data_IF_652141232830
#
_entry.id   IF_652141232830
#
_cell.length_a   1.000
_cell.length_b   1.000
_cell.length_c   1.000
_cell.angle_alpha   90.00
_cell.angle_beta   90.00
_cell.angle_gamma   90.00
#
_symmetry.space_group_name_H-M   'P 1'
#
loop_
_entity.id
_entity.type
_entity.pdbx_description
1 polymer ?
#
# COMPACT_ATOMS: atom_id res chain seq x y z
N UNK A 1 21.38 23.09 -13.96
CA UNK A 1 21.10 21.99 -13.19
C UNK A 1 19.28 21.21 -13.40
N UNK A 2 20.20 19.88 -13.85
CA UNK A 2 18.78 18.73 -14.32
C UNK A 2 18.00 18.91 -12.60
N UNK A 3 17.07 19.54 -12.50
CA UNK A 3 15.64 19.24 -11.33
C UNK A 3 15.74 17.87 -10.46
N UNK A 4 15.81 18.29 -9.42
CA UNK A 4 15.58 17.00 -8.85
C UNK A 4 14.00 16.60 -9.27
N UNK A 5 14.27 15.04 -9.92
CA UNK A 5 13.06 14.11 -9.86
C UNK A 5 12.36 13.71 -8.85
N UNK A 6 11.11 14.14 -8.65
CA UNK A 6 10.02 14.13 -7.37
C UNK A 6 9.07 12.76 -8.32
N UNK A 7 8.87 11.82 -7.08
CA UNK A 7 7.96 10.60 -7.42
C UNK A 7 7.22 10.43 -6.16
N UNK A 8 5.90 10.52 -5.96
CA UNK A 8 5.24 10.03 -5.40
C UNK A 8 4.53 8.94 -4.88
N UNK A 9 5.24 8.00 -4.03
CA UNK A 9 5.41 6.82 -3.72
C UNK A 9 4.09 5.93 -3.14
N UNK A 10 3.23 6.79 -2.80
CA UNK A 10 1.84 6.07 -2.53
C UNK A 10 0.44 6.96 -2.90
N UNK A 11 -0.06 6.52 -4.14
CA UNK A 11 -1.47 7.31 -4.46
C UNK A 11 -2.52 6.60 -4.72
N UNK A 12 -3.62 6.77 -4.31
CA UNK A 12 -4.77 6.07 -4.96
C UNK A 12 -5.74 6.66 -5.91
N UNK A 13 -6.50 5.82 -6.49
CA UNK A 13 -7.26 6.28 -7.48
C UNK A 13 -8.03 5.62 -7.53
N UNK A 14 -9.59 6.75 -7.90
CA UNK A 14 -10.80 5.37 -7.90
C UNK A 14 -12.13 5.79 -8.46
N UNK A 15 -12.76 5.15 -8.78
CA UNK A 15 -13.94 5.40 -9.59
C UNK A 15 -15.23 4.49 -9.11
N UNK A 16 -16.19 4.89 -7.94
CA UNK A 16 -17.34 4.43 -8.13
C UNK A 16 -18.04 3.95 -8.76
N UNK A 17 -18.00 4.71 -10.33
CA UNK A 17 -18.90 4.11 -11.84
C UNK A 17 -18.20 3.15 -12.09
N UNK A 18 -17.03 2.61 -12.46
CA UNK A 18 -16.05 1.74 -12.67
C UNK A 18 -16.26 0.60 -12.54
N UNK A 19 -15.33 0.66 -11.12
CA UNK A 19 -14.95 -0.42 -9.77
C UNK A 19 -15.93 -0.45 -8.56
N UNK A 20 -16.02 -1.17 -8.17
CA UNK A 20 -16.75 -0.88 -6.57
C UNK A 20 -15.31 -1.38 -5.29
N UNK A 21 -16.12 -0.32 -4.82
CA UNK A 21 -15.17 -0.24 -3.76
C UNK A 21 -15.94 -0.58 -1.96
N UNK A 22 -16.09 -0.85 -1.52
CA UNK A 22 -17.22 -1.38 -0.34
C UNK A 22 -16.76 -0.71 0.83
N UNK A 23 -15.90 0.39 0.74
CA UNK A 23 -15.50 1.06 2.15
C UNK A 23 -15.73 2.18 1.99
N UNK A 24 -16.39 2.69 0.69
CA UNK A 24 -17.19 4.04 0.30
C UNK A 24 -17.99 3.89 1.17
N UNK A 25 -18.96 3.24 1.10
CA UNK A 25 -19.96 3.05 1.95
C UNK A 25 -20.35 3.77 3.43
N UNK A 26 -19.11 3.52 4.64
CA UNK A 26 -18.64 4.48 5.49
C UNK A 26 -18.27 5.95 5.44
N UNK A 27 -18.04 5.96 3.87
CA UNK A 27 -17.25 7.62 4.01
C UNK A 27 -18.07 8.21 2.46
N UNK A 28 -19.18 8.95 2.93
CA UNK A 28 -20.21 9.32 1.39
C UNK A 28 -19.57 10.66 1.22
N UNK A 29 -18.75 11.02 1.83
CA UNK A 29 -17.96 12.33 1.34
C UNK A 29 -16.85 11.74 0.32
N UNK A 30 -16.30 10.37 0.07
CA UNK A 30 -15.35 9.95 -1.00
C UNK A 30 -15.64 9.17 -1.97
N UNK A 31 -17.02 8.96 -1.83
CA UNK A 31 -17.87 8.09 -3.00
C UNK A 31 -18.23 8.91 -3.95
N UNK A 32 -16.91 9.74 -5.01
CA UNK A 32 -17.07 10.25 -5.76
C UNK A 32 -15.72 10.04 -6.62
N UNK A 33 -15.43 10.10 -8.12
CA UNK A 33 -14.37 9.65 -8.71
C UNK A 33 -13.29 10.48 -8.36
N UNK A 34 -11.85 9.82 -8.34
CA UNK A 34 -10.87 10.80 -8.06
C UNK A 34 -9.64 9.79 -8.79
N UNK A 35 -9.34 10.71 -9.88
CA UNK A 35 -8.73 10.17 -10.74
C UNK A 35 -7.21 11.26 -11.20
N UNK A 36 -6.29 10.51 -12.07
CA UNK A 36 -5.50 11.67 -12.30
C UNK A 36 -5.54 13.21 -12.51
N UNK A 37 -6.65 13.10 -13.41
CA UNK A 37 -7.16 14.96 -13.80
C UNK A 37 -7.59 15.41 -12.39
N UNK A 38 -7.69 14.93 -11.45
CA UNK A 38 -7.92 15.89 -10.05
C UNK A 38 -6.65 15.63 -9.43
N UNK A 39 -5.71 14.70 -9.38
CA UNK A 39 -4.89 15.14 -8.85
C UNK A 39 -3.97 15.81 -9.27
N UNK A 40 -3.47 15.95 -10.75
CA UNK A 40 -2.82 16.74 -11.28
C UNK A 40 -2.75 18.58 -10.94
N UNK A 41 -3.69 19.06 -10.92
CA UNK A 41 -3.96 20.54 -10.28
C UNK A 41 -3.63 20.56 -9.10
N UNK A 42 -3.78 19.55 -7.95
CA UNK A 42 -3.23 19.75 -6.27
C UNK A 42 -1.72 19.99 -6.21
N UNK A 43 -1.02 19.35 -7.60
CA UNK A 43 0.86 18.92 -7.20
C UNK A 43 1.49 20.19 -8.05
N UNK A 44 0.56 21.35 -8.44
CA UNK A 44 1.27 22.34 -9.24
C UNK A 44 2.51 21.91 -10.22
N UNK A 45 2.18 20.64 -10.64
CA UNK A 45 3.39 20.41 -11.72
C UNK A 45 4.87 19.90 -11.50
N UNK A 46 4.33 19.59 -9.83
CA UNK A 46 6.12 19.52 -9.38
C UNK A 46 5.94 17.94 -9.20
N UNK A 47 5.11 16.73 -9.25
CA UNK A 47 5.48 15.63 -8.71
C UNK A 47 5.50 14.94 -10.81
N UNK A 48 6.81 14.47 -10.74
CA UNK A 48 7.30 13.87 -11.86
C UNK A 48 6.86 12.29 -12.19
N UNK A 49 6.38 11.77 -11.25
CA UNK A 49 5.67 10.12 -11.20
C UNK A 49 5.09 10.06 -10.21
N UNK A 50 4.05 8.50 -10.14
CA UNK A 50 3.31 8.46 -9.13
C UNK A 50 3.67 6.57 -9.24
N UNK A 51 3.33 6.23 -8.09
CA UNK A 51 3.51 4.54 -8.07
C UNK A 51 1.36 4.64 -7.40
N UNK A 52 1.05 4.71 -7.83
CA UNK A 52 -0.67 3.79 -7.66
C UNK A 52 -0.11 3.05 -6.79
N UNK A 53 -1.55 2.90 -5.61
CA UNK A 53 -1.58 1.62 -4.49
C UNK A 53 -3.05 1.25 -4.45
N UNK A 54 -3.17 0.09 -5.06
CA UNK A 54 -5.04 -0.43 -4.71
C UNK A 54 -5.29 0.41 -3.80
N UNK A 55 -6.58 0.66 -4.11
CA UNK A 55 -7.64 1.66 -2.94
C UNK A 55 -9.28 0.26 -2.65
N UNK A 56 -8.38 -0.60 -2.38
CA UNK A 56 -9.45 -1.57 -1.64
C UNK A 56 -10.56 -1.82 -2.58
N UNK A 57 -10.54 -2.21 -3.84
CA UNK A 57 -11.19 -2.43 -4.80
C UNK A 57 -12.05 -4.04 -4.08
N UNK A 58 -13.44 -4.47 -4.32
CA UNK A 58 -14.15 -5.41 -4.01
C UNK A 58 -13.27 -6.72 -4.66
N UNK A 59 -12.87 -7.68 -3.95
CA UNK A 59 -11.84 -8.96 -3.77
C UNK A 59 -12.22 -9.48 -5.80
N UNK A 60 -12.92 -9.47 -6.25
CA UNK A 60 -13.70 -10.31 -7.46
C UNK A 60 -13.27 -9.00 -8.19
N UNK A 61 -13.12 -7.88 -7.99
CA UNK A 61 -12.40 -6.77 -9.06
C UNK A 61 -10.72 -6.44 -9.26
N UNK A 62 -10.34 -7.08 -8.30
CA UNK A 62 -8.56 -6.46 -8.01
C UNK A 62 -7.94 -6.52 -9.39
N UNK A 63 -8.14 -7.43 -10.19
CA UNK A 63 -7.41 -7.67 -11.74
C UNK A 63 -7.87 -6.52 -12.56
N UNK A 64 -9.41 -6.14 -12.55
CA UNK A 64 -10.09 -5.26 -13.25
C UNK A 64 -9.57 -3.59 -12.85
N UNK A 65 -9.33 -3.75 -11.19
CA UNK A 65 -8.66 -2.07 -10.91
C UNK A 65 -7.17 -1.86 -11.65
N UNK A 66 -6.06 -3.30 -11.43
CA UNK A 66 -5.09 -3.25 -12.45
C UNK A 66 -5.13 -2.75 -14.00
N UNK A 67 -5.94 -3.61 -14.75
CA UNK A 67 -6.26 -2.91 -16.17
C UNK A 67 -6.70 -1.39 -16.26
N UNK A 68 -7.22 -0.72 -15.52
CA UNK A 68 -8.12 0.08 -15.21
C UNK A 68 -6.79 1.19 -14.91
N UNK A 69 -6.25 0.86 -13.94
CA UNK A 69 -5.08 1.96 -13.84
C UNK A 69 -4.03 2.11 -14.57
N UNK A 70 -3.69 0.72 -15.64
CA UNK A 70 -2.64 0.49 -16.59
C UNK A 70 -3.31 1.07 -18.20
N UNK A 71 -4.84 1.48 -17.74
CA UNK A 71 -5.20 1.91 -19.15
C UNK A 71 -5.43 3.66 -18.84
N UNK A 72 -5.26 3.84 -17.28
CA UNK A 72 -4.93 5.81 -16.98
C UNK A 72 -3.89 5.81 -17.70
N UNK A 73 -2.50 4.99 -17.52
CA UNK A 73 -1.64 5.58 -17.21
C UNK A 73 -1.10 5.63 -19.10
N UNK A 74 -1.81 4.76 -20.18
CA UNK A 74 -2.17 5.53 -21.61
C UNK A 74 -2.23 7.15 -21.72
N UNK A 75 -2.88 7.66 -21.12
CA UNK A 75 -2.97 9.19 -20.78
C UNK A 75 -2.27 10.32 -19.99
N UNK A 76 -1.71 9.35 -18.72
CA UNK A 76 -1.32 10.33 -18.03
C UNK A 76 0.03 9.39 -17.54
N UNK A 77 1.24 9.35 -18.22
CA UNK A 77 2.63 8.98 -18.17
C UNK A 77 3.07 9.03 -16.96
N UNK A 78 2.97 9.80 -15.85
CA UNK A 78 3.10 10.03 -14.55
C UNK A 78 2.79 8.88 -13.71
N UNK A 79 2.04 7.98 -14.09
CA UNK A 79 1.62 6.93 -13.10
C UNK A 79 2.87 5.54 -13.65
N UNK A 80 3.97 5.85 -13.04
CA UNK A 80 4.97 4.58 -13.39
C UNK A 80 5.08 3.10 -12.87
N UNK A 81 4.27 3.06 -11.67
CA UNK A 81 4.53 1.81 -11.56
C UNK A 81 2.99 1.65 -10.49
N UNK A 82 2.51 0.24 -10.37
CA UNK A 82 1.01 -0.27 -9.40
C UNK A 82 1.66 -0.84 -8.59
N UNK A 83 1.23 -0.63 -7.41
CA UNK A 83 1.11 -1.98 -6.37
C UNK A 83 -0.01 -2.30 -6.25
N UNK A 84 -0.41 -3.67 -6.95
CA UNK A 84 -1.60 -4.56 -6.79
C UNK A 84 -2.65 -5.42 -5.51
N UNK A 85 -3.74 -5.05 -5.67
CA UNK A 85 -4.07 -6.48 -4.78
C UNK A 85 -3.88 -7.83 -5.54
N UNK A 86 -3.43 -8.43 -4.13
CA UNK A 86 -4.11 -10.28 -4.37
C UNK A 86 -4.48 -10.76 -2.76
N UNK A 87 -5.26 -11.48 -3.34
CA UNK A 87 -5.53 -12.38 -1.77
C UNK A 87 -4.59 -13.45 -1.79
N UNK A 88 -4.12 -13.39 -0.77
CA UNK A 88 -2.76 -14.54 -0.16
C UNK A 88 -3.59 -15.67 0.10
N UNK A 89 -4.29 -15.43 0.40
CA UNK A 89 -5.75 -16.47 1.84
C UNK A 89 -6.09 -17.76 1.08
N UNK A 90 -6.02 -17.51 -0.97
CA UNK A 90 -6.96 -18.65 -1.62
C UNK A 90 -5.75 -18.77 -2.56
N UNK A 91 -4.63 -19.43 -2.26
CA UNK A 91 -3.64 -19.99 -2.74
C UNK A 91 -4.28 -20.13 -4.23
N UNK A 92 -4.80 -20.93 -5.23
CA UNK A 92 -5.20 -20.68 -6.38
C UNK A 92 -5.53 -19.49 -7.01
N UNK A 93 -5.79 -19.02 -6.65
CA UNK A 93 -6.41 -17.52 -6.69
C UNK A 93 -5.33 -16.60 -6.68
N UNK A 94 -4.61 -16.46 -5.65
CA UNK A 94 -3.26 -15.77 -5.28
C UNK A 94 -2.34 -16.27 -7.04
N UNK A 95 -2.04 -17.82 -7.13
CA UNK A 95 -1.04 -17.86 -7.92
C UNK A 95 -1.62 -18.00 -9.67
N UNK A 96 -2.63 -17.68 -9.83
CA UNK A 96 -3.22 -17.20 -10.82
C UNK A 96 -3.25 -15.79 -10.78
N UNK A 97 -3.71 -14.88 -9.68
CA UNK A 97 -3.24 -13.27 -9.91
C UNK A 97 -1.72 -13.26 -10.22
N UNK A 98 -0.63 -13.26 -9.49
CA UNK A 98 0.74 -13.19 -9.56
C UNK A 98 1.11 -13.79 -10.78
N UNK A 99 0.37 -14.70 -11.37
CA UNK A 99 0.83 -14.91 -13.05
C UNK A 99 0.19 -14.01 -13.60
N UNK A 100 -0.96 -13.58 -13.79
CA UNK A 100 -1.53 -12.34 -14.63
C UNK A 100 -0.39 -10.92 -14.50
N UNK A 101 -0.45 -10.73 -13.19
CA UNK A 101 0.34 -9.48 -12.75
C UNK A 101 1.57 -9.46 -13.48
N UNK A 102 2.38 -10.75 -14.11
CA UNK A 102 3.75 -10.69 -15.48
C UNK A 102 3.32 -10.31 -16.41
N UNK A 103 2.03 -9.61 -16.55
CA UNK A 103 1.96 -9.25 -18.00
C UNK A 103 1.21 -7.87 -18.14
N UNK A 104 1.54 -7.37 -16.92
CA UNK A 104 1.62 -6.08 -16.36
C UNK A 104 2.91 -5.54 -16.09
N UNK A 105 3.67 -5.16 -16.72
CA UNK A 105 5.23 -4.30 -16.50
C UNK A 105 5.40 -3.17 -15.70
N UNK A 106 4.04 -2.46 -15.79
CA UNK A 106 3.59 -1.51 -14.53
C UNK A 106 3.20 -1.96 -13.02
N UNK A 107 2.98 -3.41 -13.07
CA UNK A 107 2.81 -3.98 -11.66
C UNK A 107 4.59 -4.19 -11.09
N UNK A 108 4.62 -3.09 -10.13
CA UNK A 108 5.62 -3.20 -9.25
C UNK A 108 6.11 -3.56 -7.65
N UNK A 109 4.91 -3.72 -7.10
CA UNK A 109 4.66 -4.59 -5.56
C UNK A 109 2.76 -4.74 -6.21
N UNK A 110 3.52 -5.54 -4.46
CA UNK A 110 1.70 -6.38 -3.94
C UNK A 110 1.04 -5.72 -2.84
N UNK A 111 0.55 -5.71 -2.44
CA UNK A 111 -0.45 -5.28 -1.17
C UNK A 111 -1.36 -6.48 -0.54
N UNK A 112 -1.67 -6.88 0.40
CA UNK A 112 -2.79 -7.43 1.02
C UNK A 112 -3.00 -6.67 2.53
N UNK A 113 -3.85 -6.05 2.67
CA UNK A 113 -4.15 -4.93 4.02
C UNK A 113 -4.33 -6.36 5.29
N UNK A 114 -3.56 -5.57 5.99
CA UNK A 114 -3.61 -6.31 7.07
C UNK A 114 -4.26 -5.43 8.12
N UNK A 115 -4.05 -4.14 7.93
CA UNK A 115 -4.94 -3.36 8.92
C UNK A 115 -6.11 -3.44 9.23
N UNK A 116 -6.48 -3.38 10.14
CA UNK A 116 -7.69 -3.91 11.29
C UNK A 116 -8.33 -5.55 11.13
N UNK A 117 -7.38 -6.18 10.37
CA UNK A 117 -7.46 -7.63 10.68
C UNK A 117 -7.03 -8.15 12.20
N UNK A 118 -8.04 -9.14 12.36
CA UNK A 118 -7.42 -9.94 14.08
C UNK A 118 -6.08 -10.32 13.96
N UNK A 119 -5.74 -10.33 14.99
CA UNK A 119 -4.61 -10.67 15.90
C UNK A 119 -4.34 -12.07 15.43
N UNK A 120 -2.85 -12.32 14.66
CA UNK A 120 -2.57 -13.19 14.09
C UNK A 120 -2.66 -13.86 12.89
N UNK A 121 -3.42 -12.56 12.25
CA UNK A 121 -3.97 -12.67 10.75
C UNK A 121 -2.46 -12.80 9.56
N UNK A 122 -1.71 -12.18 9.77
CA UNK A 122 -0.31 -12.24 9.02
C UNK A 122 0.54 -13.14 9.44
N UNK A 123 0.40 -13.91 10.52
CA UNK A 123 0.93 -15.29 10.88
C UNK A 123 0.40 -16.45 10.23
N UNK A 124 -1.07 -16.54 9.66
CA UNK A 124 -1.68 -18.11 9.65
C UNK A 124 -0.40 -18.55 8.23
N UNK A 125 -0.61 -19.45 8.11
CA UNK A 125 0.79 -20.23 7.64
C UNK A 125 0.11 -19.97 5.74
N UNK A 126 -1.27 -19.67 5.45
CA UNK A 126 -1.99 -19.27 4.30
C UNK A 126 -1.34 -17.98 3.68
N UNK A 127 -1.34 -16.90 4.82
CA UNK A 127 -0.79 -15.85 4.22
C UNK A 127 0.46 -15.83 4.22
N UNK A 128 1.48 -16.46 5.21
CA UNK A 128 2.92 -16.36 5.37
C UNK A 128 3.67 -17.31 3.85
N UNK A 129 2.60 -18.21 3.48
CA UNK A 129 2.77 -18.87 2.41
C UNK A 129 2.78 -17.79 0.88
N UNK A 130 1.80 -17.08 1.09
CA UNK A 130 1.43 -16.04 0.09
C UNK A 130 2.50 -15.09 -0.08
N UNK A 131 2.61 -14.48 1.10
CA UNK A 131 3.97 -13.59 1.40
C UNK A 131 5.05 -14.52 0.82
N UNK A 132 5.55 -15.48 0.60
CA UNK A 132 6.59 -15.69 0.04
C UNK A 132 6.36 -16.06 -1.55
N UNK A 133 5.31 -16.48 -2.09
CA UNK A 133 5.12 -16.45 -3.28
C UNK A 133 5.16 -15.06 -3.95
N UNK A 134 4.77 -13.80 -3.12
CA UNK A 134 5.14 -12.53 -3.81
C UNK A 134 6.47 -12.51 -3.80
N UNK A 135 6.64 -12.50 -3.37
CA UNK A 135 8.58 -12.43 -2.97
C UNK A 135 9.11 -13.15 -3.94
N UNK A 136 8.90 -14.72 -4.39
CA UNK A 136 9.57 -15.60 -5.54
C UNK A 136 8.82 -15.04 -6.86
N UNK A 137 7.86 -14.31 -7.09
CA UNK A 137 7.76 -13.68 -8.20
C UNK A 137 8.57 -11.98 -8.42
N UNK A 138 10.03 -11.67 -7.62
CA UNK A 138 10.40 -10.62 -7.87
C UNK A 138 9.87 -9.36 -7.25
N UNK A 139 8.37 -9.17 -6.51
CA UNK A 139 7.72 -8.28 -6.05
C UNK A 139 7.96 -7.85 -4.75
N UNK A 140 7.89 -6.54 -4.39
CA UNK A 140 8.28 -6.23 -2.89
C UNK A 140 6.56 -6.84 -2.19
N UNK A 141 6.48 -6.81 -1.26
CA UNK A 141 4.79 -6.60 -0.50
C UNK A 141 5.27 -5.64 0.40
N UNK A 142 3.86 -4.68 0.05
CA UNK A 142 3.59 -3.75 0.82
C UNK A 142 2.98 -4.12 2.47
N UNK A 143 3.38 -3.67 3.43
CA UNK A 143 2.92 -3.63 4.74
C UNK A 143 1.95 -2.22 5.41
N UNK A 144 0.42 -2.52 4.96
CA UNK A 144 -0.48 -1.65 5.57
C UNK A 144 -1.18 -2.27 6.63
N UNK A 145 -0.46 -1.37 8.03
CA UNK A 145 -0.97 -1.98 9.07
C UNK A 145 -1.17 -0.74 10.17
N UNK A 146 -1.37 -1.09 11.26
CA UNK A 146 -1.88 -0.29 12.40
C UNK A 146 -0.42 -0.49 13.12
N UNK A 147 -0.06 0.08 14.43
CA UNK A 147 1.39 0.50 15.08
C UNK A 147 1.02 -0.93 15.94
N UNK A 148 -0.26 -1.39 16.42
CA UNK A 148 -0.03 -2.15 17.56
C UNK A 148 -0.32 -3.90 16.84
N UNK A 149 -0.13 -3.89 15.34
CA UNK A 149 0.37 -5.00 14.87
C UNK A 149 1.85 -5.25 13.81
N UNK A 150 2.94 -4.38 14.71
CA UNK A 150 4.20 -4.51 13.94
C UNK A 150 4.97 -5.54 15.15
N UNK A 151 4.28 -5.96 16.28
CA UNK A 151 5.26 -6.99 16.72
C UNK A 151 4.57 -8.07 15.91
N UNK A 152 3.41 -8.62 14.94
CA UNK A 152 3.19 -9.24 14.32
C UNK A 152 4.01 -9.57 13.21
N UNK A 153 4.18 -8.01 12.42
CA UNK A 153 4.63 -7.99 11.16
C UNK A 153 6.09 -7.91 11.28
N UNK A 154 6.99 -7.86 12.02
CA UNK A 154 8.10 -8.13 12.28
C UNK A 154 8.54 -9.75 12.14
N UNK A 155 7.56 -10.34 12.83
CA UNK A 155 7.55 -12.11 13.04
C UNK A 155 7.67 -12.61 11.50
N UNK A 156 6.12 -11.95 10.88
CA UNK A 156 5.92 -11.78 9.24
C UNK A 156 7.32 -11.78 8.14
N UNK A 157 8.04 -10.97 8.86
CA UNK A 157 9.04 -10.42 8.29
C UNK A 157 10.60 -11.76 8.29
N UNK A 158 10.52 -11.86 9.30
CA UNK A 158 11.43 -12.69 9.91
C UNK A 158 11.35 -14.24 9.16
N UNK A 159 9.83 -14.75 9.77
CA UNK A 159 9.53 -16.01 8.15
C UNK A 159 9.46 -15.73 7.12
N UNK A 160 9.89 -15.04 6.67
CA UNK A 160 9.86 -14.55 5.07
C UNK A 160 11.04 -13.58 4.10
N UNK A 161 12.51 -14.11 4.74
CA UNK A 161 13.83 -13.39 4.76
C UNK A 161 14.02 -13.30 3.19
N UNK A 162 13.51 -13.62 2.29
CA UNK A 162 13.60 -13.78 0.72
C UNK A 162 13.17 -12.53 -0.07
N UNK A 163 12.16 -12.10 0.97
CA UNK A 163 10.86 -11.40 0.67
C UNK A 163 11.33 -9.06 0.90
N UNK A 164 11.18 -8.50 -0.27
CA UNK A 164 11.16 -7.20 -0.02
C UNK A 164 10.60 -6.66 0.63
N UNK A 165 10.15 -5.60 1.66
CA UNK A 165 9.06 -5.19 2.44
C UNK A 165 9.27 -3.80 2.19
N UNK A 166 7.67 -3.53 2.15
CA UNK A 166 7.65 -1.71 2.33
C UNK A 166 6.26 -1.56 3.32
N UNK A 167 7.06 -0.43 4.16
CA UNK A 167 6.32 -0.29 5.57
C UNK A 167 5.50 0.79 4.69
N UNK A 168 4.28 0.55 4.92
CA UNK A 168 3.26 1.67 4.33
C UNK A 168 3.05 3.09 6.22
N UNK A 169 3.30 4.27 5.75
CA UNK A 169 2.49 5.23 6.32
C UNK A 169 3.40 5.20 7.55
N UNK A 170 4.65 4.86 7.67
CA UNK A 170 5.39 4.43 9.21
C UNK A 170 4.64 3.76 9.98
N UNK A 171 3.98 2.62 9.41
CA UNK A 171 3.42 1.81 10.28
C UNK A 171 2.28 2.82 11.07
N UNK A 172 1.80 3.73 10.78
CA UNK A 172 0.59 4.35 11.53
C UNK A 172 1.03 4.34 13.06
N UNK A 173 1.60 5.52 13.80
CA UNK A 173 2.28 5.81 14.57
C UNK A 173 0.63 5.86 15.48
N UNK A 174 0.59 5.90 16.57
CA UNK A 174 -0.73 6.21 17.75
C UNK A 174 -0.28 7.67 18.14
N UNK A 175 -0.13 8.76 17.55
CA UNK A 175 0.05 10.16 17.70
C UNK A 175 -1.09 10.36 18.32
N UNK A 176 -1.97 10.66 18.36
CA UNK A 176 -3.16 10.89 19.03
C UNK A 176 -3.39 10.48 20.47
N UNK A 177 -2.20 9.42 20.74
CA UNK A 177 -2.75 8.92 22.16
C UNK A 177 -1.05 8.79 22.50
N UNK A 178 -0.02 10.12 22.21
CA UNK A 178 0.84 10.36 22.40
C UNK A 178 2.09 8.89 22.90
N UNK A 179 1.68 7.37 21.90
CA UNK A 179 2.49 6.51 22.46
C UNK A 179 3.68 6.43 21.46
N UNK A 180 4.69 7.04 21.22
CA UNK A 180 5.77 7.28 20.44
C UNK A 180 7.02 5.97 20.91
N UNK A 181 7.14 6.39 22.18
CA UNK A 181 8.32 5.12 22.96
C UNK A 181 8.16 3.67 22.33
N UNK A 182 6.81 3.11 21.79
CA UNK A 182 7.11 1.74 21.78
C UNK A 182 6.73 1.75 20.62
N UNK A 183 6.17 2.50 19.65
CA UNK A 183 6.54 2.38 18.08
C UNK A 183 7.50 2.50 17.86
N UNK A 184 8.05 3.59 18.36
CA UNK A 184 10.02 4.07 17.53
C UNK A 184 10.77 2.61 17.73
N UNK A 185 10.62 1.75 19.09
CA UNK A 185 11.24 0.51 19.57
C UNK A 185 11.04 -0.33 18.58
N UNK A 186 9.68 0.00 17.95
CA UNK A 186 9.36 -1.50 17.29
C UNK A 186 9.45 -1.21 15.63
N UNK A 187 9.65 -0.11 15.34
CA UNK A 187 9.92 0.41 14.09
C UNK A 187 11.76 0.26 14.23
N UNK A 188 12.19 0.68 14.64
CA UNK A 188 13.64 0.30 15.37
C UNK A 188 14.14 -1.28 15.04
N UNK A 189 12.91 -2.21 15.60
CA UNK A 189 13.63 -3.39 15.50
C UNK A 189 13.37 -4.06 13.84
N UNK A 190 12.41 -3.56 13.34
CA UNK A 190 11.78 -3.64 12.06
C UNK A 190 12.76 -3.00 10.62
N UNK A 191 13.72 -2.19 11.42
CA UNK A 191 14.28 -1.16 10.39
C UNK A 191 15.70 -2.02 10.54
N UNK A 192 16.24 -2.96 11.36
CA UNK A 192 16.90 -3.76 11.39
C UNK A 192 17.14 -5.19 10.69
N UNK A 193 16.32 -5.33 10.02
CA UNK A 193 16.03 -6.05 8.17
C UNK A 193 16.25 -5.23 6.96
N UNK A 194 17.48 -6.03 6.50
CA UNK A 194 18.24 -5.05 5.32
C UNK A 194 16.78 -4.58 4.08
N UNK A 195 15.90 -5.70 4.11
CA UNK A 195 15.19 -5.66 2.63
C UNK A 195 13.39 -4.81 3.32
N UNK A 196 13.59 -4.24 4.34
CA UNK A 196 12.44 -3.29 4.67
C UNK A 196 12.87 -1.67 4.29
N UNK A 197 12.17 -1.19 3.60
CA UNK A 197 11.76 0.07 3.64
C UNK A 197 10.68 0.83 4.08
N UNK A 198 10.75 2.09 4.61
CA UNK A 198 9.35 2.62 5.22
C UNK A 198 9.07 4.24 4.24
N UNK A 199 7.92 4.41 3.84
CA UNK A 199 7.51 5.10 3.49
C UNK A 199 6.70 6.20 4.17
N UNK A 200 7.69 7.60 4.59
CA UNK A 200 6.81 8.48 5.06
C UNK A 200 5.98 9.26 5.02
N UNK A 201 4.88 9.01 5.38
CA UNK A 201 3.80 9.65 5.07
C UNK A 201 2.27 9.13 5.64
N UNK A 202 1.32 9.80 5.95
CA UNK A 202 -0.33 9.79 6.65
C UNK A 202 -0.07 9.82 8.32
N UNK A 203 1.64 10.95 7.81
CA UNK A 203 1.06 11.12 9.59
C UNK A 203 0.12 11.85 10.57
N UNK A 204 -0.49 12.92 9.27
CA UNK A 204 -1.52 13.75 10.06
C UNK A 204 -2.72 13.18 10.47
N UNK A 205 -2.83 11.87 9.83
CA UNK A 205 -4.17 11.37 10.06
C UNK A 205 -4.20 10.69 10.64
N UNK A 206 -3.36 10.07 11.51
CA UNK A 206 -2.99 9.56 13.33
C UNK A 206 -2.79 10.72 14.22
N UNK A 207 -2.70 12.17 14.00
CA UNK A 207 -2.93 12.65 14.84
C UNK A 207 -4.10 13.20 14.93
N UNK A 208 -4.86 14.04 16.46
CA UNK A 208 -5.34 14.85 16.28
C UNK A 208 -5.32 16.34 15.75
N UNK A 209 -6.55 17.34 15.63
CA UNK A 209 -6.81 18.49 15.28
C UNK A 209 -5.38 19.20 15.96
N UNK A 210 -5.47 19.46 17.57
CA UNK A 210 -4.78 20.36 17.93
C UNK A 210 -2.91 19.47 17.77
N UNK A 211 -2.84 18.45 17.27
CA UNK A 211 -1.62 17.99 16.77
C UNK A 211 -1.11 18.04 15.56
N UNK A 212 -2.23 18.74 14.66
CA UNK A 212 -1.46 18.96 13.14
C UNK A 212 -1.00 20.24 13.12
N UNK A 213 -0.80 20.71 14.04
CA UNK A 213 -0.37 22.72 13.66
C UNK A 213 1.63 22.33 14.02
N UNK A 214 2.28 23.09 13.28
CA UNK A 214 3.28 23.31 12.98
C UNK A 214 4.00 24.67 14.23
N UNK A 215 3.87 24.85 15.36
CA UNK A 215 4.37 25.42 16.03
C UNK A 215 5.25 25.31 16.78
#
# INVERSE_FOLDING_TARGET
>A
MAGLRVIDAHVHFWDPSVLRYPWLAGEPALATPFRPSDFAPLTSGEIDAVVFVEANPASDQAADEVAWVDSLADSDPRIAGIVAFVDLLDEPRRDASLARLNRTPRVVGVRHNIQHQPAGFALQPAFVDGVRAVGASGRPFDLCITADQLDEVIELVERCPGVTFVLDHCGKPAIRDDAYDSWARDVERLASHERVSCKISGLLTEAREDQRSAD
#
